data_IF_446086469605
#
_entry.id   IF_446086469605
#
_cell.length_a   1.000
_cell.length_b   1.000
_cell.length_c   1.000
_cell.angle_alpha   90.00
_cell.angle_beta   90.00
_cell.angle_gamma   90.00
#
_symmetry.space_group_name_H-M   'P 1'
#
loop_
_entity.id
_entity.type
_entity.pdbx_description
1 polymer ?
#
# COMPACT_ATOMS: atom_id res chain seq x y z
N UNK A 1 2.38 6.91 -11.63
CA UNK A 1 3.78 6.02 -11.77
C UNK A 1 4.86 6.68 -12.39
N UNK A 2 6.13 6.65 -12.32
CA UNK A 2 7.25 6.92 -13.39
C UNK A 2 7.57 5.63 -14.49
N UNK A 3 8.10 6.22 -15.33
CA UNK A 3 8.29 5.44 -17.01
C UNK A 3 9.10 3.87 -15.84
N UNK A 4 9.02 2.83 -16.42
CA UNK A 4 9.89 1.17 -16.53
C UNK A 4 9.00 0.91 -14.87
N UNK A 5 8.03 1.22 -14.46
CA UNK A 5 7.28 0.56 -13.17
C UNK A 5 6.59 -0.49 -13.47
N UNK A 6 6.67 -1.85 -13.00
CA UNK A 6 5.48 -2.75 -13.10
C UNK A 6 4.97 -3.14 -11.59
N UNK A 7 3.72 -2.72 -12.13
CA UNK A 7 2.42 -2.35 -10.75
C UNK A 7 2.56 -4.40 -10.78
N UNK A 8 2.73 -5.16 -9.18
CA UNK A 8 2.38 -6.23 -8.74
C UNK A 8 1.27 -6.61 -8.06
N UNK A 9 1.08 -5.06 -7.31
CA UNK A 9 -0.34 -5.58 -6.53
C UNK A 9 -0.56 -3.70 -6.06
N UNK A 10 -2.03 -3.71 -5.80
CA UNK A 10 -3.00 -2.23 -5.27
C UNK A 10 -3.51 -2.85 -4.58
N UNK A 11 -3.55 -1.85 -3.25
CA UNK A 11 -4.75 -2.23 -2.43
C UNK A 11 -5.66 -1.55 -1.97
N UNK A 12 -6.71 -1.78 -2.91
CA UNK A 12 -8.38 -0.94 -3.44
C UNK A 12 -8.71 -0.64 -2.04
N UNK A 13 -8.62 -1.54 -1.05
CA UNK A 13 -9.83 -1.45 -0.23
C UNK A 13 -8.88 -0.69 0.65
N UNK A 14 -7.46 0.22 0.89
CA UNK A 14 -7.36 0.89 1.90
C UNK A 14 -7.95 2.96 1.13
N UNK A 15 -7.75 2.74 0.02
CA UNK A 15 -8.23 3.73 -0.78
C UNK A 15 -10.12 4.08 -0.01
N UNK A 16 -11.10 2.96 -0.09
CA UNK A 16 -11.72 3.16 0.86
C UNK A 16 -12.38 3.28 1.97
N UNK A 17 -11.11 2.98 2.76
CA UNK A 17 -11.24 2.93 4.20
C UNK A 17 -10.85 4.15 4.82
N UNK A 18 -9.87 4.48 3.57
CA UNK A 18 -8.72 5.93 4.96
C UNK A 18 -8.65 6.27 3.51
N UNK A 19 -8.91 8.17 4.20
CA UNK A 19 -8.15 9.29 3.27
C UNK A 19 -6.79 9.48 3.28
N UNK A 20 -7.04 9.15 1.75
CA UNK A 20 -4.88 9.26 2.07
C UNK A 20 -4.46 11.01 1.92
N UNK A 21 -3.44 11.32 2.60
CA UNK A 21 -3.32 12.32 3.24
C UNK A 21 -2.01 12.94 2.18
N UNK A 22 -1.22 12.06 2.68
CA UNK A 22 0.44 12.36 1.52
C UNK A 22 1.13 10.66 1.35
N UNK A 23 1.75 10.73 0.14
CA UNK A 23 2.15 9.26 -0.04
C UNK A 23 3.31 9.45 -0.27
N UNK A 24 4.44 8.25 0.03
CA UNK A 24 5.96 8.33 -0.52
C UNK A 24 6.34 6.84 -0.94
N UNK A 25 6.73 7.21 -1.93
CA UNK A 25 7.85 5.90 -2.81
C UNK A 25 8.81 5.42 -1.60
N UNK A 26 8.86 4.17 -1.40
CA UNK A 26 9.63 3.37 0.00
C UNK A 26 10.86 2.25 -0.85
N UNK A 27 11.76 1.79 -0.84
CA UNK A 27 12.94 1.00 -1.06
C UNK A 27 11.43 -0.31 -0.05
N UNK A 28 12.07 -1.50 -0.48
CA UNK A 28 11.00 -2.69 0.66
C UNK A 28 12.63 -3.75 0.64
N UNK A 29 12.96 -3.74 1.78
CA UNK A 29 14.19 -4.63 2.50
C UNK A 29 13.71 -6.29 2.17
N UNK A 30 14.44 -7.06 1.22
CA UNK A 30 13.79 -7.95 0.70
C UNK A 30 15.14 -9.36 1.14
N UNK A 31 14.72 -10.07 1.29
CA UNK A 31 15.80 -11.51 1.45
C UNK A 31 15.34 -12.34 -0.22
N UNK A 32 16.60 -12.85 -0.36
CA UNK A 32 16.34 -13.15 -2.54
C UNK A 32 15.35 -13.92 -2.81
N UNK A 33 14.60 -14.52 -1.47
CA UNK A 33 13.39 -16.06 -1.59
C UNK A 33 12.13 -15.36 -2.20
N UNK A 34 12.24 -13.72 -0.67
CA UNK A 34 10.96 -12.68 -0.94
C UNK A 34 10.95 -12.49 -2.33
N UNK A 35 11.89 -11.56 -3.13
CA UNK A 35 11.87 -10.92 -3.95
C UNK A 35 11.23 -12.05 -4.98
N UNK A 36 11.73 -13.26 -5.34
CA UNK A 36 11.12 -14.31 -5.90
C UNK A 36 9.75 -14.46 -5.98
N UNK A 37 9.50 -14.47 -5.01
CA UNK A 37 7.91 -14.91 -4.72
C UNK A 37 7.03 -13.52 -4.76
N UNK A 38 7.43 -11.86 -4.45
CA UNK A 38 7.22 -11.00 -4.67
C UNK A 38 6.66 -10.98 -6.39
N UNK A 39 7.81 -10.97 -7.27
CA UNK A 39 7.82 -11.27 -8.40
C UNK A 39 6.85 -12.12 -8.98
N UNK A 40 6.69 -12.72 -8.66
CA UNK A 40 5.17 -14.00 -9.30
C UNK A 40 4.01 -13.51 -8.53
N UNK A 41 3.99 -12.07 -7.73
CA UNK A 41 2.71 -11.96 -7.49
C UNK A 41 2.24 -12.74 -6.06
N UNK A 42 3.08 -13.70 -5.08
CA UNK A 42 2.46 -14.64 -4.59
C UNK A 42 2.39 -13.65 -2.97
N UNK A 43 2.04 -12.76 -2.74
CA UNK A 43 1.78 -11.77 -1.63
C UNK A 43 0.04 -11.73 -1.03
N UNK A 44 0.19 -11.27 0.04
CA UNK A 44 -0.87 -11.40 0.54
C UNK A 44 -1.01 -10.34 1.44
N UNK A 45 -1.91 -8.76 1.45
CA UNK A 45 -1.61 -7.84 2.43
C UNK A 45 -3.28 -7.23 2.85
N UNK A 46 -3.90 -7.98 3.34
CA UNK A 46 -5.00 -7.18 3.44
C UNK A 46 -5.48 -6.45 5.21
N UNK A 47 -4.26 -6.61 5.66
CA UNK A 47 -4.43 -5.84 6.81
C UNK A 47 -3.14 -5.46 7.31
N UNK A 48 -2.03 -5.09 5.98
CA UNK A 48 -0.34 -4.82 6.25
C UNK A 48 -0.74 -3.07 6.33
N UNK A 49 0.10 -2.65 7.09
CA UNK A 49 0.83 -1.85 7.87
C UNK A 49 1.82 -1.44 8.01
N UNK A 50 1.99 -0.08 8.11
CA UNK A 50 3.51 0.30 8.89
C UNK A 50 3.60 0.67 9.98
N UNK A 51 4.89 0.89 10.74
CA UNK A 51 4.37 1.53 12.39
C UNK A 51 6.51 1.99 12.04
N UNK A 52 6.96 3.40 13.31
CA UNK A 52 7.66 3.66 13.20
C UNK A 52 8.24 3.36 14.45
N UNK A 53 9.59 2.03 14.64
CA UNK A 53 10.19 1.89 15.57
C UNK A 53 11.65 2.52 15.88
N UNK A 54 12.07 3.57 16.82
CA UNK A 54 13.52 3.89 16.95
C UNK A 54 14.20 4.61 15.58
N UNK A 55 13.01 5.26 14.90
CA UNK A 55 13.46 6.07 13.90
C UNK A 55 13.56 4.87 12.43
N UNK A 56 13.09 3.90 12.23
CA UNK A 56 13.32 2.97 11.11
C UNK A 56 11.49 3.05 11.06
N UNK A 57 11.08 2.67 9.80
CA UNK A 57 9.94 2.18 9.31
C UNK A 57 9.80 0.97 9.07
N UNK A 58 8.74 0.34 9.59
CA UNK A 58 8.53 -1.46 9.48
C UNK A 58 7.16 -1.50 8.74
N UNK A 59 6.93 -2.33 7.76
CA UNK A 59 5.75 -3.12 7.74
C UNK A 59 5.50 -4.14 7.46
N UNK A 60 4.54 -3.97 8.20
CA UNK A 60 3.54 -5.24 9.05
C UNK A 60 2.92 -6.20 8.11
N UNK A 61 2.13 -7.13 8.76
CA UNK A 61 1.30 -7.98 7.83
C UNK A 61 1.11 -8.31 6.48
N UNK A 62 2.10 -7.85 5.57
CA UNK A 62 2.47 -8.33 4.59
C UNK A 62 2.65 -10.18 4.62
N UNK A 63 2.34 -10.29 4.15
CA UNK A 63 2.58 -11.86 3.52
C UNK A 63 3.66 -12.74 2.60
N UNK A 64 4.18 -12.57 2.54
CA UNK A 64 5.00 -12.89 1.03
C UNK A 64 5.36 -14.74 1.02
N UNK A 65 4.62 -15.44 0.26
CA UNK A 65 4.85 -16.64 0.22
C UNK A 65 5.90 -17.22 -0.30
N UNK A 66 6.39 -18.54 0.54
CA UNK A 66 7.70 -19.46 0.59
C UNK A 66 7.84 -19.57 -0.62
N UNK A 67 8.75 -19.69 -1.54
CA UNK A 67 9.22 -20.55 -2.48
C UNK A 67 9.00 -21.97 -2.73
N UNK A 68 8.20 -22.69 -3.38
CA UNK A 68 8.31 -24.04 -3.30
C UNK A 68 9.23 -24.73 -3.96
N UNK A 69 10.37 -23.99 -4.67
CA UNK A 69 11.76 -24.95 -5.42
C UNK A 69 12.68 -23.62 -4.55
N UNK A 70 12.86 -23.34 -2.95
CA UNK A 70 13.95 -23.04 -2.23
C UNK A 70 14.07 -24.31 -1.20
N UNK A 71 14.97 -24.97 -1.02
CA UNK A 71 15.45 -26.09 -0.06
C UNK A 71 15.14 -25.64 1.50
N UNK A 72 16.56 -25.35 2.03
CA UNK A 72 16.45 -25.25 3.31
C UNK A 72 16.59 -23.73 3.77
N UNK A 73 17.03 -22.83 2.92
CA UNK A 73 16.85 -21.75 3.28
C UNK A 73 15.53 -20.47 2.73
N UNK A 74 14.80 -20.94 2.91
CA UNK A 74 13.43 -20.12 2.87
C UNK A 74 13.01 -19.02 3.96
N UNK A 75 12.38 -18.15 3.53
CA UNK A 75 11.59 -17.45 4.48
C UNK A 75 10.90 -17.35 5.27
N UNK A 76 10.82 -16.93 6.33
CA UNK A 76 9.43 -16.75 6.97
C UNK A 76 8.20 -15.70 6.33
N UNK A 77 7.46 -16.41 5.95
CA UNK A 77 5.96 -15.39 5.35
C UNK A 77 6.05 -14.68 5.77
N UNK A 78 5.51 -14.47 7.26
CA UNK A 78 5.26 -13.21 8.14
C UNK A 78 6.19 -12.63 8.73
N UNK A 79 7.45 -12.43 8.45
CA UNK A 79 8.79 -11.27 8.89
C UNK A 79 8.04 -10.28 8.39
N UNK A 80 8.50 -9.19 9.60
CA UNK A 80 8.49 -8.16 9.50
C UNK A 80 9.68 -7.12 8.38
N UNK A 81 9.12 -6.78 7.35
CA UNK A 81 9.92 -6.18 5.83
C UNK A 81 10.04 -4.60 6.77
N UNK A 82 11.60 -3.91 6.45
CA UNK A 82 12.10 -2.50 7.19
C UNK A 82 11.44 -2.01 5.42
N UNK A 83 11.21 -0.89 5.73
CA UNK A 83 10.57 0.19 4.36
C UNK A 83 11.65 1.39 4.20
N UNK A 84 11.94 1.30 3.42
CA UNK A 84 13.51 1.74 3.17
C UNK A 84 13.11 3.52 2.43
N UNK A 85 13.12 4.55 3.36
CA UNK A 85 13.24 5.93 2.92
C UNK A 85 14.26 7.19 3.06
N UNK A 86 14.07 8.25 2.89
CA UNK A 86 15.71 9.43 3.03
C UNK A 86 15.00 9.59 4.52
N UNK A 87 15.80 10.07 5.23
CA UNK A 87 16.03 10.23 6.89
C UNK A 87 15.21 11.53 6.91
N UNK A 88 14.95 12.41 6.06
CA UNK A 88 14.37 13.38 6.20
C UNK A 88 12.38 13.31 5.85
N UNK A 89 12.18 12.20 5.94
CA UNK A 89 11.16 11.86 4.86
C UNK A 89 10.59 11.14 5.94
N UNK A 90 11.69 10.04 7.35
CA UNK A 90 11.00 9.13 8.30
C UNK A 90 10.77 10.24 9.28
N UNK A 91 11.40 11.16 9.24
CA UNK A 91 11.49 12.60 10.50
C UNK A 91 10.07 12.89 10.08
N UNK A 92 9.48 13.20 9.14
CA UNK A 92 7.91 13.69 8.74
C UNK A 92 7.39 13.33 9.23
N UNK A 93 7.26 11.46 8.76
CA UNK A 93 6.14 10.58 9.01
C UNK A 93 6.44 10.39 10.06
N UNK A 94 7.33 10.43 11.06
CA UNK A 94 7.62 10.11 12.50
C UNK A 94 6.43 11.55 13.40
N UNK A 95 6.47 12.41 12.78
CA UNK A 95 5.79 13.77 13.68
C UNK A 95 4.55 13.16 13.21
N UNK A 96 3.67 13.18 12.27
CA UNK A 96 2.28 13.21 11.36
C UNK A 96 1.95 11.74 12.13
N UNK A 97 2.44 10.56 12.13
CA UNK A 97 2.04 9.42 13.13
C UNK A 97 1.86 9.57 14.72
N UNK A 98 2.56 10.67 15.17
CA UNK A 98 2.25 10.92 17.18
C UNK A 98 0.96 11.66 16.44
N UNK A 99 0.30 12.23 16.00
CA UNK A 99 -0.85 12.85 15.48
C UNK A 99 -1.86 11.57 15.72
N UNK A 100 -3.02 12.26 16.53
CA UNK A 100 -4.15 11.09 16.64
C UNK A 100 -4.70 10.96 15.28
N UNK A 101 -5.36 9.77 14.98
CA UNK A 101 -5.96 9.11 13.96
C UNK A 101 -5.16 8.96 12.36
N UNK A 102 -3.70 8.90 12.75
CA UNK A 102 -3.16 8.72 11.31
C UNK A 102 -2.38 7.25 11.29
N UNK A 103 -2.33 6.77 10.15
CA UNK A 103 -1.93 5.69 10.29
C UNK A 103 -1.10 5.62 8.99
N UNK A 104 -0.45 4.10 8.49
CA UNK A 104 0.79 4.03 7.37
C UNK A 104 -0.23 2.95 6.86
N UNK A 105 -0.04 2.75 5.73
CA UNK A 105 -0.97 2.09 4.37
C UNK A 105 -0.17 1.80 3.39
N UNK A 106 0.07 0.66 3.27
CA UNK A 106 0.70 0.72 1.76
C UNK A 106 -0.40 0.23 1.01
N UNK A 107 -0.04 1.20 -0.17
CA UNK A 107 -1.44 1.64 -1.34
C UNK A 107 -0.61 0.60 -2.76
N UNK A 108 0.39 0.48 -2.75
CA UNK A 108 0.63 -0.25 -3.93
C UNK A 108 2.11 -1.00 -3.81
N UNK A 109 1.99 -1.81 -4.27
CA UNK A 109 3.79 -2.67 -4.84
C UNK A 109 3.93 -2.79 -6.07
N UNK A 110 4.80 -2.26 -6.39
CA UNK A 110 5.78 -2.25 -7.95
C UNK A 110 7.45 -2.78 -7.78
N UNK A 111 7.60 -3.07 -8.51
CA UNK A 111 9.06 -3.00 -9.50
C UNK A 111 9.39 -1.73 -10.06
N UNK A 112 10.91 -1.27 -9.71
CA UNK A 112 11.23 -0.26 -10.86
C UNK A 112 12.44 -0.30 -10.97
N UNK A 113 13.19 -0.12 -11.74
CA UNK A 113 14.67 -0.33 -12.16
C UNK A 113 15.05 -1.46 -11.41
N UNK A 114 14.54 -2.72 -11.19
CA UNK A 114 14.58 -4.16 -10.63
C UNK A 114 14.69 -4.39 -9.42
N UNK A 115 14.25 -3.31 -8.81
CA UNK A 115 13.87 -3.06 -7.15
C UNK A 115 12.58 -2.76 -6.80
N UNK A 116 12.03 -3.58 -5.37
CA UNK A 116 10.94 -3.45 -5.02
C UNK A 116 10.38 -2.61 -4.34
N UNK A 117 9.67 -1.80 -5.06
CA UNK A 117 8.60 0.06 -3.99
C UNK A 117 7.73 -0.31 -3.95
N UNK A 118 7.32 0.34 -2.59
CA UNK A 118 6.31 0.71 -2.02
C UNK A 118 5.57 2.15 -2.11
N UNK A 119 4.57 2.22 -2.50
CA UNK A 119 3.77 3.18 -2.17
C UNK A 119 2.80 3.16 -0.86
N UNK A 120 3.66 4.06 -0.10
CA UNK A 120 2.90 4.11 1.32
C UNK A 120 2.32 5.32 1.51
N UNK A 121 1.32 5.82 1.83
CA UNK A 121 0.26 6.21 2.10
C UNK A 121 0.24 6.61 3.94
N UNK A 122 0.24 7.77 3.90
CA UNK A 122 0.28 8.36 5.43
C UNK A 122 -1.52 8.80 5.08
N UNK A 123 -2.27 8.24 5.86
CA UNK A 123 -3.79 7.79 6.36
C UNK A 123 -4.44 8.37 7.37
N UNK A 124 -5.48 8.99 7.08
CA UNK A 124 -6.82 8.91 8.28
C UNK A 124 -7.79 8.10 7.89
N UNK A 125 -8.29 7.45 8.98
CA UNK A 125 -8.93 6.47 9.05
C UNK A 125 -10.79 7.73 8.75
N UNK A 126 -11.32 7.25 7.42
CA UNK A 126 -12.54 7.25 7.27
C UNK A 126 -13.45 7.42 8.12
N UNK A 127 -14.74 8.57 8.70
CA UNK A 127 -15.55 8.60 9.38
C UNK A 127 -16.43 7.69 8.72
N UNK A 128 -18.03 6.55 9.01
CA UNK A 128 -19.10 5.84 8.96
C UNK A 128 -19.39 6.87 7.75
N UNK A 129 -19.73 8.24 7.79
CA UNK A 129 -20.34 9.46 7.70
C UNK A 129 -19.62 9.56 6.46
N UNK A 130 -18.36 9.39 6.30
CA UNK A 130 -17.52 10.05 5.19
C UNK A 130 -17.41 8.98 4.03
N UNK A 131 -17.57 7.92 4.48
CA UNK A 131 -17.59 6.53 3.64
C UNK A 131 -19.64 6.86 2.72
N UNK A 132 -20.44 6.77 3.79
CA UNK A 132 -21.86 7.11 2.97
C UNK A 132 -21.79 8.30 2.22
N UNK A 133 -20.73 9.49 2.24
CA UNK A 133 -21.14 10.95 1.04
C UNK A 133 -20.11 10.12 -0.32
N UNK A 134 -18.94 9.46 -0.21
CA UNK A 134 -18.33 8.73 -1.32
C UNK A 134 -19.17 7.77 -1.82
N UNK A 135 -20.02 7.06 -1.18
CA UNK A 135 -20.80 5.92 -1.80
C UNK A 135 -21.53 6.82 -2.62
N UNK A 136 -22.37 7.83 -1.89
CA UNK A 136 -23.82 8.91 -3.05
C UNK A 136 -23.09 9.42 -3.97
N UNK A 137 -22.07 10.11 -3.91
CA UNK A 137 -21.56 10.54 -5.09
C UNK A 137 -21.10 9.79 -6.52
N UNK A 138 -20.89 8.31 -5.76
CA UNK A 138 -20.73 7.53 -6.84
C UNK A 138 -21.88 7.15 -7.20
N UNK A 139 -23.04 7.10 -6.93
CA UNK A 139 -24.13 6.39 -7.40
C UNK A 139 -24.61 7.85 -7.91
N UNK A 140 -24.75 9.09 -7.45
CA UNK A 140 -25.31 10.15 -8.52
C UNK A 140 -24.78 10.07 -9.61
N UNK A 141 -23.13 10.22 -10.00
CA UNK A 141 -22.57 10.06 -11.18
C UNK A 141 -23.01 9.23 -12.22
N UNK A 142 -23.15 7.72 -11.71
CA UNK A 142 -24.10 6.75 -12.27
C UNK A 142 -25.30 7.40 -12.99
N UNK A 143 -25.74 7.49 -12.05
CA UNK A 143 -27.18 8.03 -12.80
C UNK A 143 -27.06 9.40 -13.87
N UNK A 144 -26.56 10.14 -13.30
CA UNK A 144 -26.09 11.24 -14.49
C UNK A 144 -25.43 10.48 -16.15
N UNK A 145 -24.60 9.40 -15.89
CA UNK A 145 -24.19 8.61 -16.84
C UNK A 145 -25.12 8.02 -18.07
N UNK A 146 -26.01 7.37 -16.95
CA UNK A 146 -27.48 6.84 -17.73
C UNK A 146 -28.23 7.95 -18.62
N UNK A 147 -28.75 8.39 -17.70
CA UNK A 147 -29.74 9.71 -18.11
C UNK A 147 -28.77 10.47 -19.15
N UNK A 148 -27.47 10.43 -19.52
CA UNK A 148 -26.98 11.27 -20.49
C UNK A 148 -27.24 9.88 -21.92
N UNK A 149 -26.69 8.97 -21.29
CA UNK A 149 -26.59 8.25 -22.82
C UNK A 149 -27.76 7.72 -23.29
N UNK A 150 -28.81 8.08 -22.39
CA UNK A 150 -30.16 8.04 -23.22
C UNK A 150 -30.87 8.88 -23.53
N UNK A 151 -29.98 10.07 -23.60
CA UNK A 151 -30.32 10.97 -24.10
C UNK A 151 -29.54 11.17 -25.20
N UNK A 152 -29.06 10.81 -26.13
CA UNK A 152 -28.00 10.11 -26.79
C UNK A 152 -28.16 9.18 -27.87
N UNK A 153 -28.92 8.30 -27.35
CA UNK A 153 -29.53 7.05 -28.36
C UNK A 153 -31.39 7.61 -28.67
#
# INVERSE_FOLDING_TARGET
MSEGAKVIAVNRKARFDYAVDETYECGLELLGTEVKSFRDGKISFPDAWAEVIKGEIWLRSLRIAENPFSSIFNHDPDRKKKLLLHREEIKRIARKTEEKGYTLIPLSFYFKNGRVKVELGLCKGKKVYDKRADIRERDVKREISREFRGKLS
#
